data_IF_290678240001
#
_entry.id   IF_290678240001
#
_cell.length_a   1.000
_cell.length_b   1.000
_cell.length_c   1.000
_cell.angle_alpha   90.00
_cell.angle_beta   90.00
_cell.angle_gamma   90.00
#
_symmetry.space_group_name_H-M   'P 1'
#
loop_
_entity.id
_entity.type
_entity.pdbx_description
1 polymer ?
#
# COMPACT_ATOMS: atom_id res chain seq x y z
N UNK A 1 -21.61 -11.40 31.18
CA UNK A 1 -20.61 -11.30 32.41
C UNK A 1 -19.14 -11.52 31.42
N UNK A 2 -19.17 -12.59 30.72
CA UNK A 2 -17.17 -12.84 30.43
C UNK A 2 -16.58 -11.83 29.70
N UNK A 3 -16.92 -10.59 28.98
CA UNK A 3 -16.15 -9.58 28.48
C UNK A 3 -15.64 -8.55 29.14
N UNK A 4 -16.31 -8.31 30.13
CA UNK A 4 -15.86 -7.82 31.07
C UNK A 4 -14.90 -7.98 32.30
N UNK A 5 -14.80 -9.24 32.38
CA UNK A 5 -13.60 -10.26 33.22
C UNK A 5 -12.35 -9.88 32.34
N UNK A 6 -12.47 -10.30 31.36
CA UNK A 6 -11.36 -10.38 30.13
C UNK A 6 -10.78 -9.00 30.17
N UNK A 7 -11.37 -7.62 30.39
CA UNK A 7 -10.79 -6.31 29.91
C UNK A 7 -10.61 -6.33 31.51
N UNK A 8 -11.19 -6.67 32.46
CA UNK A 8 -10.41 -5.94 33.95
C UNK A 8 -9.38 -6.89 34.08
N UNK A 9 -8.98 -8.07 33.95
CA UNK A 9 -7.94 -8.83 33.81
C UNK A 9 -6.62 -8.36 32.93
N UNK A 10 -6.84 -7.70 32.01
CA UNK A 10 -5.83 -6.45 31.44
C UNK A 10 -5.71 -5.43 32.12
N UNK A 11 -6.36 -4.19 32.63
CA UNK A 11 -6.52 -3.59 32.94
C UNK A 11 -5.87 -3.87 34.50
N UNK A 12 -5.95 -4.81 35.36
CA UNK A 12 -5.34 -4.89 36.73
C UNK A 12 -4.17 -5.51 36.61
N UNK A 13 -3.82 -6.92 35.47
CA UNK A 13 -2.77 -7.69 36.03
C UNK A 13 -1.68 -8.15 34.60
N UNK A 14 -2.61 -6.69 33.36
CA UNK A 14 -1.76 -6.75 31.87
C UNK A 14 -1.97 -8.13 31.03
N UNK A 15 -2.88 -9.00 31.97
CA UNK A 15 -2.99 -10.81 31.74
C UNK A 15 -4.10 -10.92 31.76
N UNK A 16 -4.89 -11.06 30.68
CA UNK A 16 -6.32 -11.44 30.07
C UNK A 16 -6.91 -12.81 30.89
N UNK A 17 -5.50 -13.46 30.98
CA UNK A 17 -6.12 -15.43 31.66
C UNK A 17 -6.33 -14.80 33.26
N UNK A 18 -6.16 -13.94 34.26
CA UNK A 18 -6.06 -13.87 35.32
C UNK A 18 -7.74 -13.09 36.06
N UNK A 19 -8.66 -13.90 36.57
CA UNK A 19 -9.95 -13.78 36.91
C UNK A 19 -9.69 -12.82 38.42
N UNK A 20 -11.21 -12.64 38.33
CA UNK A 20 -10.93 -11.92 40.15
C UNK A 20 -10.05 -12.11 41.34
N UNK A 21 -10.33 -13.43 41.29
CA UNK A 21 -9.67 -14.54 42.12
C UNK A 21 -8.13 -15.13 42.19
N UNK A 22 -7.30 -14.41 40.94
CA UNK A 22 -5.87 -14.55 40.81
C UNK A 22 -6.15 -16.46 40.19
N UNK A 23 -7.41 -17.02 40.20
CA UNK A 23 -6.83 -18.71 39.51
C UNK A 23 -7.27 -18.83 37.73
N UNK A 24 -6.34 -19.09 37.33
CA UNK A 24 -5.98 -19.31 36.17
C UNK A 24 -6.79 -20.44 35.50
N UNK A 25 -7.81 -20.44 34.71
CA UNK A 25 -8.89 -22.01 34.05
C UNK A 25 -7.59 -22.30 32.87
N UNK A 26 -7.04 -22.99 32.90
CA UNK A 26 -6.52 -23.71 31.87
C UNK A 26 -7.07 -23.97 30.33
N UNK A 27 -8.41 -24.16 30.64
CA UNK A 27 -9.04 -24.37 29.37
C UNK A 27 -9.34 -23.36 28.65
N UNK A 28 -9.60 -21.77 29.08
CA UNK A 28 -9.75 -20.69 28.62
C UNK A 28 -8.32 -19.51 28.64
N UNK A 29 -7.15 -20.42 28.14
CA UNK A 29 -6.22 -19.57 27.97
C UNK A 29 -6.19 -18.40 26.80
N UNK A 30 -6.37 -17.23 27.12
CA UNK A 30 -5.74 -16.11 25.72
C UNK A 30 -4.06 -16.19 25.61
N UNK A 31 -4.40 -16.38 24.22
CA UNK A 31 -2.99 -16.75 23.68
C UNK A 31 -1.88 -15.31 23.69
N UNK A 32 -0.82 -14.91 24.03
CA UNK A 32 -0.01 -13.68 24.01
C UNK A 32 0.01 -14.21 21.85
N UNK A 33 0.19 -12.34 21.77
CA UNK A 33 -0.10 -12.20 19.98
C UNK A 33 2.00 -12.16 20.02
N UNK A 34 2.09 -13.02 19.34
CA UNK A 34 3.47 -12.46 18.55
C UNK A 34 3.62 -12.49 16.96
N UNK A 35 4.66 -11.94 16.65
CA UNK A 35 4.70 -12.09 15.29
C UNK A 35 4.61 -12.50 14.82
N UNK A 36 5.24 -14.01 14.66
CA UNK A 36 5.50 -15.10 14.22
C UNK A 36 4.23 -16.39 14.15
N UNK A 37 3.66 -15.97 16.00
CA UNK A 37 2.25 -17.10 15.48
C UNK A 37 0.74 -16.10 15.57
N UNK A 38 1.26 -14.77 15.34
CA UNK A 38 0.00 -14.02 15.08
C UNK A 38 -1.86 -14.77 15.57
N UNK A 39 -1.73 -15.14 17.14
CA UNK A 39 -2.59 -15.97 17.69
C UNK A 39 -3.55 -14.53 18.00
N UNK A 40 -5.06 -15.18 18.03
CA UNK A 40 -5.63 -14.11 18.15
C UNK A 40 -7.24 -15.23 18.86
N UNK A 41 -8.05 -14.32 19.86
CA UNK A 41 -9.26 -14.80 19.94
C UNK A 41 -10.81 -14.22 19.39
N UNK A 42 -11.93 -14.74 19.14
CA UNK A 42 -12.76 -14.25 18.73
C UNK A 42 -13.39 -14.37 19.74
N UNK A 43 -14.26 -13.17 19.68
CA UNK A 43 -15.04 -12.67 21.17
C UNK A 43 -17.00 -12.65 21.28
N UNK A 44 -17.00 -14.04 20.76
CA UNK A 44 -18.91 -14.49 20.20
C UNK A 44 -19.17 -15.12 21.75
N UNK A 45 -20.56 -15.63 21.25
CA UNK A 45 -21.59 -16.53 22.17
C UNK A 45 -21.03 -18.06 22.46
N UNK A 46 -20.48 -18.42 21.33
CA UNK A 46 -19.43 -19.53 20.85
C UNK A 46 -18.48 -19.86 22.11
N UNK A 47 -17.82 -21.27 22.32
CA UNK A 47 -16.75 -21.82 22.55
C UNK A 47 -15.21 -20.91 22.24
N UNK A 48 -14.44 -20.58 23.03
CA UNK A 48 -13.36 -19.99 22.60
C UNK A 48 -12.83 -20.51 21.98
N UNK A 49 -12.54 -20.05 20.62
CA UNK A 49 -11.38 -20.72 19.30
C UNK A 49 -10.10 -19.54 19.24
N UNK A 50 -8.93 -20.40 19.11
CA UNK A 50 -8.04 -19.34 18.73
C UNK A 50 -7.50 -19.61 17.28
N UNK A 51 -7.56 -18.22 16.84
CA UNK A 51 -7.28 -18.55 15.28
C UNK A 51 -6.35 -17.47 14.81
N UNK A 52 -5.68 -17.59 14.04
CA UNK A 52 -4.42 -16.84 13.37
C UNK A 52 -4.43 -16.44 12.34
N UNK A 53 -3.50 -15.12 12.02
CA UNK A 53 -3.41 -14.01 10.87
C UNK A 53 -4.68 -13.23 10.76
N UNK A 54 -5.03 -12.12 11.49
CA UNK A 54 -6.64 -11.92 11.10
C UNK A 54 -6.28 -11.22 10.19
N UNK A 55 -7.35 -11.45 8.90
CA UNK A 55 -7.12 -10.18 7.46
C UNK A 55 -6.28 -10.71 7.48
N UNK A 56 -4.71 -11.20 7.21
CA UNK A 56 -3.21 -11.07 7.42
C UNK A 56 -3.17 -10.49 5.67
N UNK A 57 -3.99 -11.16 4.61
CA UNK A 57 -3.64 -10.78 3.37
C UNK A 57 -4.39 -9.01 2.99
N UNK A 58 -5.41 -8.76 3.60
CA UNK A 58 -6.02 -7.31 3.66
C UNK A 58 -4.82 -6.74 4.18
N UNK A 59 -4.07 -6.94 5.50
CA UNK A 59 -3.49 -6.21 6.18
C UNK A 59 -2.18 -6.13 5.05
N UNK A 60 -1.19 -7.15 4.48
CA UNK A 60 -0.36 -7.11 3.88
C UNK A 60 -0.63 -6.15 2.15
N UNK A 61 -1.48 -5.96 1.79
CA UNK A 61 -2.43 -5.17 0.94
C UNK A 61 -2.49 -3.74 1.36
N UNK A 62 -2.83 -3.37 2.43
CA UNK A 62 -2.63 -2.05 3.04
C UNK A 62 -1.17 -1.70 3.29
N UNK A 63 -0.81 -2.57 4.28
CA UNK A 63 0.49 -2.19 4.68
C UNK A 63 1.52 -1.99 4.01
N UNK A 64 1.65 -2.78 2.98
CA UNK A 64 3.01 -3.52 2.15
C UNK A 64 2.42 -3.02 0.55
N UNK A 65 1.71 -3.53 0.03
CA UNK A 65 2.01 -3.28 -1.36
C UNK A 65 0.94 -1.79 -1.66
N UNK A 66 0.35 -1.54 -1.05
CA UNK A 66 -0.31 0.29 -1.41
C UNK A 66 0.71 0.89 -1.51
N UNK A 67 1.18 1.10 -0.28
CA UNK A 67 2.80 2.39 -0.20
C UNK A 67 3.24 2.43 -1.59
N UNK A 68 3.90 0.69 -1.90
CA UNK A 68 4.76 0.43 -2.92
C UNK A 68 4.41 1.17 -4.41
N UNK A 69 3.22 0.59 -4.58
CA UNK A 69 2.20 1.37 -5.36
C UNK A 69 2.28 3.06 -5.66
N UNK A 70 1.80 3.54 -4.13
CA UNK A 70 1.58 4.97 -4.23
C UNK A 70 3.04 5.46 -4.65
N UNK A 71 4.04 5.20 -4.28
CA UNK A 71 5.19 5.77 -4.29
C UNK A 71 5.61 5.91 -5.95
N UNK A 72 5.22 4.48 -6.68
CA UNK A 72 5.58 4.44 -7.90
C UNK A 72 4.83 5.18 -8.95
N UNK A 73 3.77 5.65 -8.61
CA UNK A 73 2.60 6.14 -9.20
C UNK A 73 2.43 7.47 -9.01
N UNK A 74 3.05 7.98 -7.67
CA UNK A 74 3.36 9.48 -7.60
C UNK A 74 4.12 10.29 -8.55
N UNK A 75 4.40 9.97 -9.41
CA UNK A 75 5.75 10.27 -10.81
C UNK A 75 5.09 10.28 -11.97
N UNK A 76 3.94 9.53 -12.05
CA UNK A 76 3.41 9.79 -13.57
C UNK A 76 2.53 10.99 -14.05
N UNK A 77 2.49 12.02 -13.03
CA UNK A 77 1.56 12.92 -13.33
C UNK A 77 2.55 13.98 -14.13
N UNK A 78 4.14 13.89 -13.51
CA UNK A 78 5.23 15.00 -13.85
C UNK A 78 5.67 14.27 -14.76
N UNK A 79 5.72 12.94 -15.14
CA UNK A 79 6.55 12.42 -16.37
C UNK A 79 5.36 12.42 -17.79
N UNK A 80 4.15 12.64 -17.08
CA UNK A 80 3.38 13.10 -18.42
C UNK A 80 3.12 14.49 -18.85
N UNK A 81 3.61 15.30 -17.80
CA UNK A 81 3.72 16.57 -17.75
C UNK A 81 5.35 17.13 -18.88
N UNK A 82 6.08 16.81 -18.18
CA UNK A 82 7.15 16.51 -19.17
C UNK A 82 7.21 16.16 -20.34
N UNK A 83 6.41 15.16 -20.72
CA UNK A 83 6.35 14.56 -22.09
C UNK A 83 5.77 15.50 -22.67
N UNK A 84 4.38 16.09 -22.40
CA UNK A 84 3.79 16.84 -22.63
C UNK A 84 4.12 18.50 -23.37
N UNK A 85 5.37 18.77 -22.60
CA UNK A 85 6.10 19.32 -22.93
C UNK A 85 7.37 19.64 -23.90
N UNK A 86 8.17 18.80 -23.74
CA UNK A 86 8.82 18.18 -24.61
C UNK A 86 8.06 17.78 -25.79
N UNK A 87 7.42 17.02 -26.17
CA UNK A 87 6.50 16.84 -27.22
C UNK A 87 6.00 18.51 -28.05
N UNK A 88 5.52 19.33 -27.63
CA UNK A 88 5.01 20.48 -28.12
C UNK A 88 6.40 20.85 -28.36
N UNK A 89 7.50 21.49 -27.52
CA UNK A 89 8.88 21.56 -28.16
C UNK A 89 9.28 20.73 -29.05
N UNK A 90 9.45 19.59 -29.45
CA UNK A 90 9.96 18.79 -30.64
C UNK A 90 9.18 18.71 -31.75
N UNK A 91 7.69 18.96 -31.82
CA UNK A 91 6.55 19.35 -32.76
C UNK A 91 6.99 20.61 -33.41
N UNK A 92 7.08 21.90 -32.82
CA UNK A 92 7.82 22.93 -32.99
C UNK A 92 8.67 23.28 -33.73
N UNK A 93 10.21 22.22 -32.97
CA UNK A 93 11.19 22.19 -33.94
C UNK A 93 10.78 21.67 -35.57
N UNK A 94 9.98 20.54 -35.32
CA UNK A 94 10.18 19.75 -36.32
C UNK A 94 9.15 20.72 -37.77
N UNK A 95 7.88 21.81 -37.07
CA UNK A 95 7.23 22.54 -38.18
C UNK A 95 8.80 23.58 -38.64
N UNK A 96 9.01 23.60 -38.18
CA UNK A 96 10.40 24.75 -38.48
C UNK A 96 11.48 24.13 -39.53
N UNK A 97 11.68 22.80 -38.68
CA UNK A 97 12.82 22.09 -39.57
C UNK A 97 12.23 21.63 -41.50
N UNK A 98 10.69 21.37 -41.32
CA UNK A 98 10.09 21.37 -42.62
C UNK A 98 9.87 22.41 -43.28
N UNK A 99 9.63 23.43 -42.94
CA UNK A 99 9.45 24.97 -43.62
C UNK A 99 11.43 25.11 -44.10
N UNK A 100 11.81 24.55 -43.39
CA UNK A 100 13.32 25.19 -44.03
C UNK A 100 13.75 24.35 -45.33
N UNK A 101 13.61 22.97 -45.29
CA UNK A 101 13.78 21.86 -45.90
C UNK A 101 12.49 21.88 -47.05
N UNK A 102 11.70 22.63 -47.13
CA UNK A 102 10.91 22.61 -48.34
C UNK A 102 11.37 24.13 -49.04
N UNK A 103 11.90 25.21 -47.75
CA UNK A 103 12.90 26.46 -48.85
C UNK A 103 13.83 25.82 -49.49
N UNK A 104 14.63 24.78 -49.28
CA UNK A 104 16.31 24.14 -49.63
C UNK A 104 15.64 23.19 -50.89
N UNK A 105 14.79 22.57 -50.67
CA UNK A 105 14.26 21.23 -51.92
C UNK A 105 13.75 22.05 -53.17
N UNK A 106 13.35 23.23 -53.07
CA UNK A 106 12.68 23.94 -53.91
C UNK A 106 13.74 25.43 -54.42
N UNK A 107 15.12 25.41 -53.92
CA UNK A 107 15.74 25.83 -54.72
C UNK A 107 16.06 24.67 -55.60
N UNK A 108 16.28 25.46 -57.26
CA UNK A 108 17.15 24.36 -58.28
C UNK A 108 18.34 24.59 -57.65
N UNK A 109 18.94 23.05 -57.90
CA UNK A 109 20.36 23.09 -57.67
C UNK A 109 20.82 24.07 -58.88
N UNK A 110 21.98 24.74 -58.33
CA UNK A 110 23.08 25.88 -59.75
C UNK A 110 22.72 24.73 -60.58
N UNK A 111 22.51 25.22 -61.38
CA UNK A 111 23.08 24.55 -62.79
C UNK A 111 24.34 25.38 -63.31
N UNK A 112 25.31 23.67 -63.68
CA UNK A 112 26.77 23.54 -63.81
C UNK A 112 27.11 24.71 -64.11
N UNK A 113 27.96 25.63 -64.05
CA UNK A 113 29.36 26.43 -64.23
C UNK A 113 30.58 25.61 -64.34
#
# INVERSE_FOLDING_TARGET
>A
MRRIDVFTGCYRARNPNVNHEGLSDSRKRWPLFTLGEQKYVGLNTEPMKIHKGLRNQLCAFWNRFLPRLLNITDNIDEAERQWKVEFHRWSSYMMHWKSQFDHYSKQERCTDL
#
